data_IF_186894121792
#
_entry.id   IF_186894121792
#
_cell.length_a   1.000
_cell.length_b   1.000
_cell.length_c   1.000
_cell.angle_alpha   90.00
_cell.angle_beta   90.00
_cell.angle_gamma   90.00
#
_symmetry.space_group_name_H-M   'P 1'
#
loop_
_entity.id
_entity.type
_entity.pdbx_description
1 polymer ?
#
# COMPACT_ATOMS: atom_id res chain seq x y z
N UNK A 1 35.28 14.34 0.76
CA UNK A 1 34.78 13.07 2.10
C UNK A 1 34.36 12.15 1.29
N UNK A 2 35.03 11.18 1.08
CA UNK A 2 34.09 9.35 0.58
C UNK A 2 34.01 8.77 1.79
N UNK A 3 33.01 8.09 2.44
CA UNK A 3 32.98 7.33 3.45
C UNK A 3 32.63 6.24 3.61
N UNK A 4 32.73 5.09 2.28
CA UNK A 4 32.32 3.76 2.47
C UNK A 4 32.27 3.05 3.58
N UNK A 5 31.08 2.59 4.06
CA UNK A 5 30.35 1.71 5.27
C UNK A 5 30.85 0.23 4.62
N UNK A 6 32.08 -0.47 5.36
CA UNK A 6 31.98 -1.98 4.95
C UNK A 6 31.10 -2.76 6.12
N UNK A 7 30.20 -3.72 5.14
CA UNK A 7 29.20 -4.36 6.24
C UNK A 7 30.43 -5.98 6.66
N UNK A 8 30.24 -6.71 8.01
CA UNK A 8 30.48 -7.65 7.97
C UNK A 8 30.08 -8.86 7.29
N UNK A 9 31.55 -9.67 7.12
CA UNK A 9 31.67 -11.22 6.73
C UNK A 9 30.76 -12.15 7.43
N UNK A 10 29.75 -13.08 6.42
CA UNK A 10 29.02 -13.81 7.13
C UNK A 10 29.61 -15.48 6.80
N UNK A 11 29.95 -16.13 7.50
CA UNK A 11 30.86 -17.20 7.09
C UNK A 11 29.86 -18.66 6.46
N UNK A 12 30.27 -19.45 6.20
CA UNK A 12 29.56 -20.45 5.33
C UNK A 12 28.76 -21.52 6.56
N UNK A 13 27.46 -21.74 6.16
CA UNK A 13 26.99 -22.63 7.14
C UNK A 13 27.34 -24.17 6.59
N UNK A 14 27.67 -25.05 7.42
CA UNK A 14 28.16 -26.34 7.04
C UNK A 14 27.01 -27.53 6.52
N UNK A 15 27.34 -28.22 5.92
CA UNK A 15 26.24 -29.48 5.34
C UNK A 15 26.11 -30.31 6.58
N UNK A 16 24.94 -30.85 6.83
CA UNK A 16 24.61 -31.74 7.70
C UNK A 16 24.14 -33.25 7.18
N UNK A 17 24.76 -33.96 7.05
CA UNK A 17 24.74 -35.56 6.22
C UNK A 17 23.95 -36.01 7.21
N UNK A 18 22.60 -36.83 6.84
CA UNK A 18 21.46 -37.46 7.51
C UNK A 18 21.73 -39.07 6.76
N UNK A 19 22.38 -39.90 7.06
CA UNK A 19 23.22 -41.50 7.14
C UNK A 19 22.26 -42.11 8.48
N UNK A 20 21.25 -42.62 8.58
CA UNK A 20 21.05 -43.69 9.48
C UNK A 20 20.11 -45.10 8.28
N UNK A 21 20.41 -45.70 8.36
CA UNK A 21 20.34 -46.97 7.96
C UNK A 21 19.34 -48.12 8.95
N UNK A 22 18.56 -48.75 8.43
CA UNK A 22 17.68 -50.08 8.69
C UNK A 22 16.91 -50.50 9.92
N UNK A 23 15.94 -50.95 9.30
CA UNK A 23 15.64 -52.48 9.21
C UNK A 23 13.73 -52.73 9.23
N UNK A 24 13.88 -53.50 8.81
CA UNK A 24 12.08 -54.47 8.69
C UNK A 24 11.93 -55.14 9.55
N UNK A 25 10.46 -55.54 9.98
CA UNK A 25 9.64 -56.62 9.19
C UNK A 25 7.99 -56.68 9.53
N UNK A 26 7.34 -56.44 9.38
CA UNK A 26 5.61 -57.16 9.25
C UNK A 26 4.63 -56.34 10.24
N UNK A 27 3.15 -56.58 10.29
CA UNK A 27 2.31 -57.64 9.40
C UNK A 27 1.24 -56.47 9.60
N UNK A 28 0.14 -56.80 8.96
CA UNK A 28 -1.12 -57.17 8.28
C UNK A 28 -2.03 -56.49 7.19
N UNK A 29 -3.26 -57.03 6.28
CA UNK A 29 -3.70 -56.25 5.37
C UNK A 29 -5.03 -55.56 5.83
N UNK A 30 -5.13 -54.51 5.32
CA UNK A 30 -6.68 -54.18 5.99
C UNK A 30 -7.26 -53.13 4.32
N UNK A 31 -7.76 -54.63 3.56
CA UNK A 31 -7.82 -54.18 2.20
C UNK A 31 -9.59 -52.91 2.73
N UNK A 32 -8.83 -51.32 2.42
CA UNK A 32 -10.21 -50.72 2.24
C UNK A 32 -10.51 -50.21 0.78
N UNK A 33 -11.97 -50.82 1.06
CA UNK A 33 -12.69 -50.65 -0.45
C UNK A 33 -13.00 -49.30 -1.18
N UNK A 34 -11.68 -49.46 -2.13
CA UNK A 34 -11.58 -48.17 -3.34
C UNK A 34 -13.34 -48.00 -3.71
N UNK A 35 -12.89 -46.42 -2.88
CA UNK A 35 -13.55 -45.27 -3.54
C UNK A 35 -13.21 -44.60 -5.28
N UNK A 36 -13.44 -45.27 -6.09
CA UNK A 36 -12.94 -44.87 -7.68
C UNK A 36 -13.61 -44.07 -7.97
N UNK A 37 -13.78 -42.59 -7.68
CA UNK A 37 -13.64 -41.43 -8.47
C UNK A 37 -12.85 -40.79 -9.13
N UNK A 38 -11.86 -41.26 -9.50
CA UNK A 38 -11.25 -40.95 -10.90
C UNK A 38 -11.49 -39.77 -11.47
N UNK A 39 -12.14 -38.71 -10.95
CA UNK A 39 -12.45 -37.85 -11.73
C UNK A 39 -11.76 -36.39 -12.06
N UNK A 40 -10.96 -36.95 -12.89
CA UNK A 40 -9.83 -35.73 -13.58
C UNK A 40 -10.57 -34.63 -14.04
N UNK A 41 -11.37 -33.97 -13.35
CA UNK A 41 -12.07 -32.60 -13.49
C UNK A 41 -10.90 -31.62 -12.43
N UNK A 42 -10.35 -30.65 -12.66
CA UNK A 42 -9.82 -29.85 -12.05
C UNK A 42 -10.62 -29.44 -10.59
N UNK A 43 -9.82 -29.60 -9.63
CA UNK A 43 -10.33 -29.09 -8.03
C UNK A 43 -10.83 -27.78 -8.35
N UNK A 44 -12.60 -27.89 -8.52
CA UNK A 44 -12.96 -26.16 -8.28
C UNK A 44 -13.00 -25.77 -7.26
N UNK A 45 -12.84 -24.57 -7.13
CA UNK A 45 -12.49 -23.44 -6.07
C UNK A 45 -14.13 -23.67 -5.22
N UNK A 46 -14.45 -23.77 -4.20
CA UNK A 46 -15.23 -23.13 -3.35
C UNK A 46 -15.46 -22.03 -3.00
N UNK A 47 -16.55 -21.41 -3.94
CA UNK A 47 -16.79 -19.76 -3.55
C UNK A 47 -17.43 -19.33 -2.52
N UNK A 48 -17.85 -20.28 -1.55
CA UNK A 48 -18.91 -19.81 -0.86
C UNK A 48 -18.16 -19.93 0.71
N UNK A 49 -17.90 -18.41 1.59
CA UNK A 49 -17.61 -18.10 1.94
C UNK A 49 -18.35 -17.14 3.62
N UNK A 50 -18.04 -17.32 4.59
CA UNK A 50 -19.11 -16.41 5.78
C UNK A 50 -18.21 -15.16 5.39
N UNK A 51 -19.37 -13.85 6.21
CA UNK A 51 -18.92 -12.79 5.99
C UNK A 51 -18.39 -12.24 7.24
N UNK A 52 -17.74 -13.07 8.21
CA UNK A 52 -16.96 -13.33 9.48
C UNK A 52 -16.16 -12.15 9.40
N UNK A 53 -15.49 -11.72 9.72
CA UNK A 53 -14.13 -10.15 9.60
C UNK A 53 -13.46 -10.64 10.64
N UNK A 54 -12.34 -11.81 10.13
CA UNK A 54 -10.89 -12.16 11.04
C UNK A 54 -10.05 -11.95 9.89
N UNK A 55 -9.33 -10.81 9.74
CA UNK A 55 -8.48 -10.76 8.41
C UNK A 55 -6.99 -11.45 8.62
N UNK A 56 -6.75 -11.90 7.93
CA UNK A 56 -5.15 -11.85 7.34
C UNK A 56 -4.40 -11.70 6.58
N UNK A 57 -3.34 -11.34 6.72
CA UNK A 57 -2.29 -10.84 5.54
C UNK A 57 -1.44 -11.72 4.98
N UNK A 58 -1.87 -11.75 3.35
CA UNK A 58 -0.93 -12.93 2.77
C UNK A 58 0.67 -12.67 2.43
N UNK A 59 1.44 -13.40 2.32
CA UNK A 59 3.14 -13.16 1.42
C UNK A 59 2.71 -12.35 0.37
N UNK A 60 1.23 -12.05 -0.67
CA UNK A 60 1.56 -11.30 -1.47
C UNK A 60 0.56 -10.00 -1.30
N UNK A 61 1.06 -9.61 0.43
CA UNK A 61 0.42 -8.57 0.15
C UNK A 61 -1.01 -8.24 0.44
N UNK A 62 -1.83 -9.04 0.28
CA UNK A 62 -3.36 -8.82 0.10
C UNK A 62 -4.02 -8.93 1.68
N UNK A 63 -5.00 -8.27 1.94
CA UNK A 63 -5.69 -8.51 3.16
C UNK A 63 -7.16 -9.52 2.45
N UNK A 64 -6.80 -10.85 3.53
CA UNK A 64 -7.81 -11.69 3.45
C UNK A 64 -9.11 -11.34 4.22
N UNK A 65 -10.41 -11.17 3.69
CA UNK A 65 -11.21 -11.09 5.28
C UNK A 65 -11.66 -12.00 6.20
N UNK A 66 -10.97 -12.95 5.68
CA UNK A 66 -11.13 -14.39 6.65
C UNK A 66 -10.19 -15.47 5.59
N UNK A 67 -10.03 -16.62 6.80
CA UNK A 67 -9.29 -17.83 6.46
C UNK A 67 -10.03 -18.64 5.31
N UNK A 68 -11.86 -18.46 5.17
CA UNK A 68 -11.96 -19.09 4.08
C UNK A 68 -11.49 -18.16 2.81
N UNK A 69 -11.71 -17.37 3.01
CA UNK A 69 -11.20 -16.35 1.47
C UNK A 69 -9.32 -16.38 1.50
N UNK A 70 -8.80 -16.39 2.57
CA UNK A 70 -7.08 -16.53 2.19
C UNK A 70 -7.25 -18.09 1.37
N UNK A 71 -7.76 -19.34 2.03
CA UNK A 71 -7.74 -20.60 1.06
C UNK A 71 -8.56 -20.55 -0.44
N UNK A 72 -9.55 -19.85 -0.20
CA UNK A 72 -10.01 -19.94 -1.77
C UNK A 72 -8.75 -19.00 -2.43
N UNK A 73 -8.02 -18.30 -2.15
CA UNK A 73 -6.87 -17.52 -2.76
C UNK A 73 -6.03 -18.10 -3.24
N UNK A 74 -5.19 -18.81 -1.92
CA UNK A 74 -4.48 -20.73 -2.46
C UNK A 74 -4.97 -21.48 -3.45
N UNK A 75 -6.25 -21.62 -3.40
CA UNK A 75 -6.95 -22.75 -4.27
C UNK A 75 -6.87 -22.00 -5.98
N UNK A 76 -7.22 -20.75 -5.85
CA UNK A 76 -6.91 -20.03 -7.19
C UNK A 76 -5.45 -20.13 -7.52
N UNK A 77 -4.67 -20.01 -7.16
CA UNK A 77 -3.09 -19.66 -7.21
C UNK A 77 -2.61 -21.03 -7.35
N UNK A 78 -3.27 -22.48 -7.39
CA UNK A 78 -3.16 -23.33 -7.42
C UNK A 78 -3.60 -23.73 -8.77
N UNK A 79 -4.52 -23.67 -9.58
CA UNK A 79 -5.51 -23.29 -10.94
C UNK A 79 -4.95 -22.24 -11.87
N UNK A 80 -4.15 -21.46 -11.38
CA UNK A 80 -3.10 -20.41 -12.45
C UNK A 80 -1.45 -20.85 -12.33
N UNK A 81 -1.18 -22.26 -11.58
CA UNK A 81 0.38 -22.63 -11.51
C UNK A 81 1.09 -21.03 -10.53
N UNK A 82 0.63 -20.83 -9.95
CA UNK A 82 1.00 -19.45 -9.07
C UNK A 82 1.49 -20.33 -7.63
N UNK A 83 2.63 -19.97 -6.95
CA UNK A 83 2.89 -19.93 -5.54
C UNK A 83 2.46 -19.79 -4.80
N UNK A 84 1.81 -20.84 -3.57
CA UNK A 84 0.87 -20.75 -2.64
C UNK A 84 1.10 -19.88 -1.79
N UNK A 85 0.37 -18.80 -1.17
CA UNK A 85 0.28 -17.81 -0.22
C UNK A 85 0.58 -18.03 1.05
N UNK A 86 1.30 -17.92 2.02
CA UNK A 86 1.26 -18.16 3.95
C UNK A 86 1.11 -16.53 3.87
N UNK A 87 0.66 -16.92 5.34
CA UNK A 87 -0.37 -16.00 6.06
C UNK A 87 1.48 -15.49 6.65
N UNK A 88 1.43 -14.03 6.20
CA UNK A 88 2.51 -13.15 6.96
C UNK A 88 2.24 -12.72 8.53
N UNK A 89 0.85 -12.48 8.43
CA UNK A 89 0.66 -12.07 10.32
C UNK A 89 -0.75 -12.17 9.72
N UNK A 90 -1.88 -12.30 11.17
CA UNK A 90 -3.30 -12.53 11.92
C UNK A 90 -3.90 -11.23 12.15
N UNK A 91 -3.73 -10.27 11.12
CA UNK A 91 -4.15 -9.07 10.88
C UNK A 91 -4.16 -9.18 9.38
N UNK A 92 -5.16 -7.46 9.24
CA UNK A 92 -5.17 -6.99 8.01
C UNK A 92 -4.02 -6.75 7.43
N UNK A 93 -3.22 -6.79 6.18
CA UNK A 93 -1.95 -5.80 6.04
C UNK A 93 -2.14 -4.47 6.27
N UNK A 94 -1.11 -4.30 6.58
CA UNK A 94 -0.83 -2.27 6.73
C UNK A 94 -1.03 -1.98 4.93
N UNK A 95 -2.06 -1.20 5.42
CA UNK A 95 -2.33 -0.27 4.26
C UNK A 95 -1.42 1.01 4.35
N UNK A 96 -0.44 0.90 3.96
CA UNK A 96 0.23 2.81 3.65
C UNK A 96 -1.45 3.36 3.29
N UNK A 97 -2.01 3.87 4.19
CA UNK A 97 -2.99 4.69 3.86
C UNK A 97 -2.15 6.33 3.62
N UNK A 98 -1.80 6.07 2.47
CA UNK A 98 -1.62 7.52 2.41
C UNK A 98 -3.02 8.13 2.08
N UNK A 99 -2.88 8.80 3.56
CA UNK A 99 -3.74 9.69 3.96
C UNK A 99 -3.93 11.17 3.27
N UNK A 100 -4.59 11.26 2.14
CA UNK A 100 -4.83 12.30 1.57
C UNK A 100 -5.84 13.06 2.11
N UNK A 101 -5.78 13.50 3.89
CA UNK A 101 -6.21 14.32 4.26
C UNK A 101 -5.86 15.90 4.30
N UNK A 102 -6.64 16.63 2.96
CA UNK A 102 -6.25 17.66 2.61
C UNK A 102 -7.76 18.11 2.81
N UNK A 103 -8.04 18.71 4.32
CA UNK A 103 -9.30 19.36 4.65
C UNK A 103 -9.85 19.77 3.21
N UNK A 104 -11.32 19.93 3.11
CA UNK A 104 -11.17 20.52 2.12
C UNK A 104 -13.19 21.31 1.74
N UNK A 105 -13.49 21.55 3.39
CA UNK A 105 -14.04 23.16 3.71
C UNK A 105 -13.54 24.16 4.07
N UNK A 106 -13.63 25.36 2.99
CA UNK A 106 -13.30 26.97 3.05
C UNK A 106 -14.56 27.67 3.69
N UNK A 107 -14.92 28.31 4.47
CA UNK A 107 -15.61 29.52 4.43
C UNK A 107 -15.99 30.09 2.93
N UNK A 108 -16.88 30.79 2.47
CA UNK A 108 -17.31 31.27 1.05
C UNK A 108 -16.54 33.08 1.68
N UNK A 109 -15.70 33.11 2.01
CA UNK A 109 -15.38 34.19 1.71
C UNK A 109 -13.77 34.70 1.09
N UNK A 110 -13.76 35.92 0.67
CA UNK A 110 -13.16 36.27 -1.19
C UNK A 110 -12.21 37.02 -0.33
N UNK A 111 -10.94 36.56 -0.20
CA UNK A 111 -9.67 36.88 0.04
C UNK A 111 -8.88 36.48 -0.58
N UNK A 112 -8.55 36.64 -1.91
CA UNK A 112 -7.81 36.32 -2.89
C UNK A 112 -6.55 36.10 -2.00
N UNK A 113 -5.32 34.94 -2.94
CA UNK A 113 -4.47 34.39 -2.42
C UNK A 113 -3.50 34.02 -4.08
N UNK A 114 -2.54 34.99 -4.45
CA UNK A 114 -1.86 34.29 -5.49
C UNK A 114 -0.71 33.16 -5.04
N UNK A 115 -1.18 31.75 -5.62
CA UNK A 115 0.11 30.89 -5.21
C UNK A 115 1.20 30.79 -5.86
N UNK A 116 2.27 29.94 -5.45
CA UNK A 116 3.26 30.12 -6.51
C UNK A 116 3.60 29.55 -8.25
N UNK A 117 2.47 28.96 -8.20
CA UNK A 117 1.81 28.10 -9.40
C UNK A 117 1.56 29.34 -10.44
N UNK A 118 1.36 30.61 -10.16
CA UNK A 118 0.82 31.19 -10.85
C UNK A 118 -0.71 31.50 -10.55
N UNK A 119 -1.79 30.43 -9.86
CA UNK A 119 -3.33 30.38 -9.77
C UNK A 119 -3.52 31.63 -8.48
N UNK A 120 -4.60 31.88 -9.03
CA UNK A 120 -5.54 32.78 -7.90
C UNK A 120 -6.19 31.71 -7.13
N UNK A 121 -6.41 31.83 -5.92
CA UNK A 121 -7.47 31.04 -5.15
C UNK A 121 -8.37 32.15 -4.29
N UNK A 122 -9.01 31.87 -4.20
CA UNK A 122 -10.03 32.55 -3.54
C UNK A 122 -10.05 32.74 -2.27
N UNK A 123 -9.29 32.34 -1.51
CA UNK A 123 -9.06 32.18 -0.42
C UNK A 123 -7.64 31.90 0.17
N UNK A 124 -7.01 32.42 1.46
CA UNK A 124 -5.30 31.70 1.64
C UNK A 124 -6.11 30.03 2.43
N UNK A 125 -7.62 29.96 2.52
CA UNK A 125 -7.96 28.13 2.49
C UNK A 125 -7.98 27.58 1.77
N UNK A 126 -8.61 28.00 0.83
CA UNK A 126 -8.43 27.14 -0.33
C UNK A 126 -6.86 27.25 -1.36
N UNK A 127 -5.86 28.22 -0.97
CA UNK A 127 -4.39 27.69 -0.70
C UNK A 127 -3.90 26.55 -0.38
N UNK A 128 -4.21 26.99 1.18
CA UNK A 128 -3.88 25.38 1.57
C UNK A 128 -3.78 24.29 1.63
N UNK A 129 -5.52 24.36 0.98
CA UNK A 129 -5.91 22.94 0.58
C UNK A 129 -5.03 22.41 -0.40
N UNK A 130 -4.65 23.28 -1.63
CA UNK A 130 -3.23 23.06 -3.05
C UNK A 130 -2.53 22.94 -1.97
N UNK A 131 -1.71 23.29 -1.31
CA UNK A 131 -0.11 23.25 -1.24
C UNK A 131 -0.43 21.79 -0.49
N UNK A 132 -1.85 21.49 0.34
CA UNK A 132 -1.50 19.91 1.05
C UNK A 132 -1.58 18.95 -0.04
N UNK A 133 -2.23 19.14 -0.86
CA UNK A 133 -2.02 17.96 -2.02
C UNK A 133 -0.75 18.35 -2.88
N UNK A 134 0.12 19.56 -3.21
CA UNK A 134 1.13 19.29 -3.97
C UNK A 134 1.99 20.28 -2.87
N UNK A 135 2.89 19.99 -2.48
CA UNK A 135 4.02 20.31 -1.74
C UNK A 135 5.09 21.86 -2.32
N UNK A 136 4.73 21.23 -3.94
CA UNK A 136 5.39 22.98 -4.69
C UNK A 136 4.47 24.04 -4.80
N UNK A 137 3.73 24.33 -4.40
CA UNK A 137 2.22 25.37 -4.41
C UNK A 137 2.48 25.66 -2.76
N UNK A 138 3.24 27.19 -3.13
CA UNK A 138 2.89 27.74 -1.72
C UNK A 138 2.40 29.21 -2.03
N UNK A 139 2.25 29.83 -0.88
CA UNK A 139 1.76 31.46 -0.85
C UNK A 139 3.23 32.50 -1.71
N UNK A 140 2.72 33.24 -2.94
CA UNK A 140 3.56 33.79 -3.63
C UNK A 140 3.04 35.33 -3.17
N UNK A 141 2.33 35.26 -3.02
CA UNK A 141 1.71 36.57 -2.14
C UNK A 141 0.32 36.59 -2.05
N UNK A 142 -0.68 37.58 -0.89
CA UNK A 142 -2.16 38.17 -0.83
C UNK A 142 -2.73 39.01 -1.97
N UNK A 143 -4.03 38.83 -2.34
CA UNK A 143 -4.17 39.83 -3.39
C UNK A 143 -4.70 38.21 -4.75
N UNK A 144 -4.82 38.85 -5.93
CA UNK A 144 -4.86 37.99 -6.91
C UNK A 144 -3.67 38.12 -7.69
N UNK A 145 -2.99 36.83 -8.42
CA UNK A 145 -2.45 36.78 -9.65
C UNK A 145 -2.15 37.79 -10.65
N UNK A 146 -1.25 38.62 -10.98
CA UNK A 146 -1.39 39.36 -12.16
C UNK A 146 -1.59 40.66 -11.94
N UNK A 147 -2.54 40.74 -10.53
CA UNK A 147 -2.25 42.11 -10.35
C UNK A 147 -0.86 42.70 -9.90
N UNK A 148 -0.75 44.03 -10.20
CA UNK A 148 0.42 44.53 -10.37
C UNK A 148 0.41 45.41 -9.00
N UNK A 149 1.02 44.62 -7.71
CA UNK A 149 1.23 44.98 -6.35
C UNK A 149 1.10 46.48 -6.33
N UNK A 150 -0.03 47.05 -5.96
CA UNK A 150 0.18 48.31 -5.73
C UNK A 150 0.48 49.08 -4.21
N UNK A 151 0.79 48.45 -3.59
CA UNK A 151 1.72 48.05 -2.08
C UNK A 151 2.91 48.28 -2.11
N UNK A 152 3.63 48.03 -3.46
CA UNK A 152 5.10 48.43 -3.96
C UNK A 152 5.31 49.86 -4.74
N UNK A 153 4.08 50.48 -4.83
CA UNK A 153 4.46 52.06 -5.04
C UNK A 153 3.81 52.94 -4.55
N UNK A 154 3.78 53.11 -3.22
CA UNK A 154 3.86 54.27 -2.42
C UNK A 154 4.29 55.64 -1.86
N UNK A 155 5.86 55.10 -2.59
CA UNK A 155 7.06 56.28 -3.02
C UNK A 155 7.44 56.98 -4.61
N UNK A 156 6.28 57.19 -5.43
CA UNK A 156 6.44 58.08 -6.42
C UNK A 156 5.11 59.35 -6.28
N UNK A 157 5.57 59.63 -5.22
CA UNK A 157 4.79 61.03 -4.83
C UNK A 157 5.01 62.04 -6.17
N UNK A 158 4.18 62.53 -6.79
CA UNK A 158 4.19 63.46 -7.86
C UNK A 158 5.08 65.09 -7.37
N UNK A 159 6.46 64.67 -7.91
CA UNK A 159 7.02 65.84 -8.09
C UNK A 159 6.83 66.55 -9.53
N UNK A 160 5.47 67.44 -9.99
CA UNK A 160 5.32 68.29 -10.94
C UNK A 160 5.96 69.53 -9.85
N UNK A 161 7.53 69.87 -10.39
CA UNK A 161 7.03 71.61 -9.94
C UNK A 161 8.45 71.70 -11.42
#
# INVERSE_FOLDING_TARGET
MSVTCRGPLVPPSRDSESSETGLVVGTEAAVGQRGTSSSSTPARCREECTKIYLPLCGSDGKTYQNRCLFDLGNCRNAQEEKPPITIRRENACEVEQVQDICYRECPDTYEPACGSDGVTYHSKCELSIAMCQDERVGLHHEGTCGELNLSAKSFLRYSTV
#
